data_IF_120807396195
#
_entry.id   IF_120807396195
#
_cell.length_a   1.000
_cell.length_b   1.000
_cell.length_c   1.000
_cell.angle_alpha   90.00
_cell.angle_beta   90.00
_cell.angle_gamma   90.00
#
_symmetry.space_group_name_H-M   'P 1'
#
loop_
_entity.id
_entity.type
_entity.pdbx_description
1 polymer ?
#
# COMPACT_ATOMS: atom_id res chain seq x y z
N UNK A 1 -26.74 12.47 -50.48
CA UNK A 1 -25.26 13.40 -50.00
C UNK A 1 -25.27 12.87 -48.89
N UNK A 2 -23.42 12.53 -48.39
CA UNK A 2 -23.34 12.04 -47.39
C UNK A 2 -22.70 13.14 -46.68
N UNK A 3 -23.61 14.14 -45.97
CA UNK A 3 -23.44 15.01 -44.67
C UNK A 3 -21.85 15.15 -44.28
N UNK A 4 -21.08 16.23 -43.58
CA UNK A 4 -19.94 16.16 -43.31
C UNK A 4 -20.49 15.91 -41.34
N UNK A 5 -21.77 15.95 -40.96
CA UNK A 5 -21.92 15.39 -39.93
C UNK A 5 -21.85 14.45 -39.76
N UNK A 6 -22.63 13.44 -40.74
CA UNK A 6 -22.81 12.16 -40.86
C UNK A 6 -21.15 10.90 -40.80
N UNK A 7 -20.72 11.81 -41.21
CA UNK A 7 -19.37 11.28 -41.70
C UNK A 7 -18.42 11.58 -39.95
N UNK A 8 -18.39 12.56 -39.56
CA UNK A 8 -18.34 13.08 -37.97
C UNK A 8 -19.50 12.24 -36.57
N UNK A 9 -20.21 11.69 -37.20
CA UNK A 9 -21.14 11.00 -36.44
C UNK A 9 -20.44 9.18 -36.12
N UNK A 10 -20.29 8.68 -37.44
CA UNK A 10 -19.50 7.97 -37.30
C UNK A 10 -18.31 7.72 -36.74
N UNK A 11 -17.18 8.28 -37.18
CA UNK A 11 -16.05 8.26 -36.00
C UNK A 11 -16.53 8.55 -35.11
N UNK A 12 -17.37 9.17 -34.43
CA UNK A 12 -18.11 9.65 -32.64
C UNK A 12 -18.39 8.08 -32.12
N UNK A 13 -18.88 7.95 -32.96
CA UNK A 13 -19.84 6.49 -32.38
C UNK A 13 -18.46 4.99 -32.46
N UNK A 14 -18.17 5.18 -33.17
CA UNK A 14 -17.23 4.26 -33.38
C UNK A 14 -16.20 4.60 -32.59
N UNK A 15 -15.04 5.52 -31.87
CA UNK A 15 -14.54 5.85 -30.78
C UNK A 15 -15.13 5.94 -29.72
N UNK A 16 -16.10 6.09 -29.43
CA UNK A 16 -17.26 5.45 -28.19
C UNK A 16 -17.32 4.23 -27.82
N UNK A 17 -17.06 3.60 -29.01
CA UNK A 17 -17.74 1.41 -29.11
C UNK A 17 -16.30 1.22 -28.24
N UNK A 18 -15.05 1.18 -28.99
CA UNK A 18 -14.08 0.93 -28.36
C UNK A 18 -13.65 1.28 -26.87
N UNK A 19 -13.91 2.92 -26.59
CA UNK A 19 -13.71 3.32 -25.32
C UNK A 19 -14.36 2.31 -24.72
N UNK A 20 -16.19 2.43 -24.51
CA UNK A 20 -16.80 0.96 -24.10
C UNK A 20 -16.35 -0.23 -23.82
N UNK A 21 -15.19 -0.89 -24.81
CA UNK A 21 -15.06 -2.08 -24.84
C UNK A 21 -13.55 -2.46 -24.56
N UNK A 22 -12.60 -1.00 -23.94
CA UNK A 22 -12.00 -1.08 -23.37
C UNK A 22 -12.59 -1.38 -21.79
N UNK A 23 -12.96 -0.16 -21.58
CA UNK A 23 -13.75 -0.02 -19.92
C UNK A 23 -14.32 -0.87 -19.59
N UNK A 24 -15.35 -1.96 -20.68
CA UNK A 24 -15.63 -3.38 -20.16
C UNK A 24 -14.38 -4.54 -19.61
N UNK A 25 -13.34 -4.72 -20.76
CA UNK A 25 -12.09 -5.14 -20.36
C UNK A 25 -11.42 -4.98 -19.34
N UNK A 26 -11.60 -3.74 -19.28
CA UNK A 26 -10.48 -3.59 -17.89
C UNK A 26 -11.64 -3.32 -16.58
N UNK A 27 -12.90 -3.70 -16.55
CA UNK A 27 -13.67 -3.54 -15.64
C UNK A 27 -13.58 -5.20 -15.28
N UNK A 28 -13.55 -6.19 -15.96
CA UNK A 28 -13.54 -7.43 -16.18
C UNK A 28 -12.52 -8.60 -15.35
N UNK A 29 -11.38 -7.45 -16.13
CA UNK A 29 -10.12 -8.16 -15.32
C UNK A 29 -9.82 -7.48 -14.35
N UNK A 30 -10.28 -7.01 -13.64
CA UNK A 30 -10.70 -5.93 -11.97
C UNK A 30 -11.29 -7.15 -11.07
N UNK A 31 -12.78 -7.82 -11.61
CA UNK A 31 -13.30 -8.71 -11.49
C UNK A 31 -12.79 -9.97 -11.30
N UNK A 32 -11.99 -10.93 -11.98
CA UNK A 32 -11.12 -11.98 -12.10
C UNK A 32 -10.02 -11.57 -11.06
N UNK A 33 -9.59 -10.80 -10.77
CA UNK A 33 -8.49 -10.71 -9.85
C UNK A 33 -8.51 -10.62 -8.88
N UNK A 34 -8.51 -11.86 -8.39
CA UNK A 34 -8.62 -12.29 -6.73
C UNK A 34 -6.98 -11.64 -6.12
N UNK A 35 -6.65 -10.88 -5.48
CA UNK A 35 -5.12 -10.68 -4.70
C UNK A 35 -4.88 -11.42 -3.91
N UNK A 36 -3.90 -12.50 -3.75
CA UNK A 36 -3.74 -13.09 -2.33
C UNK A 36 -2.43 -12.88 -2.40
N UNK A 37 -2.01 -11.58 -1.93
CA UNK A 37 -0.90 -10.64 -1.07
C UNK A 37 -0.65 -12.17 0.24
N UNK A 38 0.81 -12.65 0.58
CA UNK A 38 1.10 -12.99 1.58
C UNK A 38 1.89 -12.24 2.62
N UNK A 39 2.61 -11.89 3.48
CA UNK A 39 3.20 -10.73 4.02
C UNK A 39 3.49 -11.78 5.47
N UNK A 40 4.65 -11.44 5.83
CA UNK A 40 4.93 -12.61 7.62
C UNK A 40 5.92 -11.82 7.94
N UNK A 41 6.02 -10.99 9.19
CA UNK A 41 6.59 -9.80 9.99
C UNK A 41 6.98 -10.81 11.66
N UNK A 42 8.64 -10.84 11.18
CA UNK A 42 9.44 -11.61 12.15
C UNK A 42 10.38 -10.26 12.87
N UNK A 43 9.85 -10.48 15.03
CA UNK A 43 10.79 -9.37 15.46
C UNK A 43 12.14 -10.23 15.55
N UNK A 44 12.94 -9.91 15.20
CA UNK A 44 14.24 -10.73 15.19
C UNK A 44 15.30 -10.37 16.62
N UNK A 45 15.37 -8.72 16.78
CA UNK A 45 15.76 -8.20 17.95
C UNK A 45 15.24 -7.14 18.34
N UNK A 46 15.58 -7.31 19.76
CA UNK A 46 15.09 -5.70 20.25
C UNK A 46 16.01 -5.12 20.60
N UNK A 47 16.77 -4.09 19.99
CA UNK A 47 18.39 -3.63 20.08
C UNK A 47 18.46 -3.01 21.07
N UNK A 48 17.54 -1.62 21.23
CA UNK A 48 17.49 -0.54 22.63
C UNK A 48 16.18 -0.90 23.21
N UNK A 49 15.72 -0.31 24.06
CA UNK A 49 14.92 0.27 24.86
C UNK A 49 15.75 1.92 25.27
N UNK A 50 14.89 2.64 25.40
CA UNK A 50 15.36 3.94 26.32
C UNK A 50 13.97 4.93 26.39
N UNK A 51 13.87 5.03 27.57
CA UNK A 51 13.30 5.79 28.05
C UNK A 51 13.61 7.15 28.17
N UNK A 52 12.93 8.09 27.24
CA UNK A 52 13.37 9.74 27.62
C UNK A 52 12.68 10.34 28.82
N UNK A 53 13.15 11.12 29.45
CA UNK A 53 12.90 11.84 30.42
C UNK A 53 11.50 13.19 29.91
N UNK A 54 11.49 12.87 28.57
CA UNK A 54 10.65 13.95 27.74
C UNK A 54 9.04 13.50 27.64
N UNK A 55 9.22 11.72 27.94
CA UNK A 55 8.28 10.69 28.16
C UNK A 55 7.84 10.48 26.73
N UNK A 56 8.82 10.24 26.14
CA UNK A 56 8.83 9.52 24.17
C UNK A 56 9.59 8.42 24.44
N UNK A 57 8.74 7.13 24.51
CA UNK A 57 9.67 5.99 24.82
C UNK A 57 10.29 5.31 23.34
N UNK A 58 11.78 5.45 23.14
CA UNK A 58 12.14 5.04 21.84
C UNK A 58 12.61 3.57 21.64
N UNK A 59 12.27 2.66 20.92
CA UNK A 59 12.58 1.26 21.04
C UNK A 59 13.15 1.16 19.53
N UNK A 60 13.77 0.48 19.15
CA UNK A 60 14.47 0.12 18.03
C UNK A 60 14.61 -1.40 18.15
N UNK A 61 13.60 -1.80 16.82
CA UNK A 61 13.78 -2.81 16.64
C UNK A 61 14.29 -3.53 15.27
N UNK A 62 14.32 -4.75 15.21
CA UNK A 62 14.86 -5.16 13.97
C UNK A 62 13.96 -6.08 13.22
N UNK A 63 12.96 -5.84 12.43
CA UNK A 63 12.38 -6.67 11.90
C UNK A 63 12.80 -7.56 10.43
N UNK A 64 12.06 -8.80 10.72
CA UNK A 64 12.81 -9.52 9.39
C UNK A 64 11.24 -8.96 8.90
N UNK A 65 10.87 -8.70 7.63
CA UNK A 65 10.04 -8.45 6.66
C UNK A 65 10.08 -9.44 5.61
N UNK A 66 9.20 -10.32 5.48
CA UNK A 66 8.79 -11.54 4.26
C UNK A 66 7.73 -10.94 3.50
N UNK A 67 7.68 -10.52 2.10
CA UNK A 67 6.38 -10.43 1.45
C UNK A 67 6.03 -10.63 0.20
N UNK A 68 5.45 -11.36 -0.18
CA UNK A 68 5.05 -11.85 -1.46
C UNK A 68 3.76 -10.88 -1.51
N UNK A 69 4.05 -9.46 -2.99
CA UNK A 69 2.65 -9.30 -3.24
C UNK A 69 2.47 -9.33 -4.87
N UNK A 70 3.16 -10.17 -5.07
CA UNK A 70 3.48 -10.34 -6.96
C UNK A 70 1.86 -10.26 -7.26
N UNK A 71 0.72 -10.75 -6.64
CA UNK A 71 -0.28 -11.04 -6.49
C UNK A 71 -1.17 -9.22 -6.68
N UNK A 72 -0.70 -8.12 -5.98
CA UNK A 72 -1.19 -6.93 -6.05
C UNK A 72 -1.15 -5.80 -7.20
N UNK A 73 -0.06 -6.81 -7.80
CA UNK A 73 0.14 -6.03 -9.17
C UNK A 73 -0.65 -6.53 -11.04
N UNK A 74 -1.54 -5.72 -10.86
CA UNK A 74 -2.08 -5.82 -12.34
C UNK A 74 -1.70 -5.41 -13.38
N UNK A 75 -2.39 -5.43 -14.54
CA UNK A 75 -2.28 -4.52 -15.80
C UNK A 75 -2.04 -3.28 -15.67
N UNK A 76 -2.60 -2.76 -14.57
CA UNK A 76 -3.04 -1.23 -14.60
C UNK A 76 -2.28 -0.72 -13.25
N UNK A 77 -1.80 -1.79 -12.02
CA UNK A 77 -1.03 -1.11 -10.76
C UNK A 77 0.13 -0.89 -11.32
N UNK A 78 0.77 0.72 -11.35
CA UNK A 78 2.31 1.40 -11.79
C UNK A 78 3.05 1.30 -10.38
N UNK A 79 2.76 1.36 -9.08
CA UNK A 79 3.43 1.02 -7.73
C UNK A 79 2.54 0.28 -6.43
N UNK A 80 3.01 -0.27 -5.70
CA UNK A 80 2.57 -0.28 -4.47
C UNK A 80 3.28 0.45 -3.44
N UNK A 81 2.60 0.92 -2.93
CA UNK A 81 2.68 1.31 -1.36
C UNK A 81 2.90 0.29 -0.26
N UNK A 82 3.83 0.37 0.72
CA UNK A 82 3.47 -0.74 2.05
C UNK A 82 4.20 -0.67 2.67
N UNK A 83 3.41 -0.44 4.11
CA UNK A 83 3.73 -0.02 5.40
C UNK A 83 3.77 -0.82 6.47
N UNK A 84 4.62 -0.62 7.61
CA UNK A 84 4.24 -1.51 8.63
C UNK A 84 3.78 -0.84 10.07
N UNK A 85 2.97 -1.00 9.89
CA UNK A 85 2.50 -0.46 11.71
C UNK A 85 2.66 -1.06 12.75
N UNK A 86 3.04 -0.60 14.07
CA UNK A 86 2.33 -0.92 14.97
C UNK A 86 0.98 -0.79 15.46
N UNK A 87 0.37 -0.87 16.55
CA UNK A 87 -0.85 -0.82 17.22
C UNK A 87 -0.48 -1.18 18.57
N UNK A 88 -1.10 -0.15 19.24
CA UNK A 88 -0.77 -0.25 20.64
C UNK A 88 -2.33 -0.12 21.47
N UNK A 89 -2.55 -0.03 22.89
CA UNK A 89 -3.51 0.27 23.59
C UNK A 89 -2.43 0.55 25.26
N UNK A 90 -3.76 1.41 24.96
CA UNK A 90 -3.00 2.39 26.51
C UNK A 90 -3.98 3.22 27.17
N UNK A 91 -3.55 3.00 28.68
CA UNK A 91 -4.82 3.69 29.78
C UNK A 91 -5.05 5.11 29.51
N UNK A 92 -4.34 5.73 28.34
CA UNK A 92 -5.10 7.06 28.18
C UNK A 92 -5.37 7.03 26.70
N UNK A 93 -4.95 6.21 25.88
CA UNK A 93 -6.10 6.14 24.45
C UNK A 93 -6.13 4.69 23.96
N UNK A 94 -7.58 4.45 23.06
CA UNK A 94 -7.91 3.29 22.85
C UNK A 94 -7.21 2.74 21.66
N UNK A 95 -6.41 3.50 20.55
CA UNK A 95 -5.76 3.48 19.73
C UNK A 95 -4.53 4.23 19.31
N UNK A 96 -3.04 3.88 19.72
CA UNK A 96 -2.08 4.43 19.20
C UNK A 96 -1.38 3.52 17.85
N UNK A 97 -1.43 4.54 16.90
CA UNK A 97 -0.99 3.72 15.31
C UNK A 97 0.19 4.65 15.63
N UNK A 98 1.59 3.35 15.15
CA UNK A 98 3.02 3.68 14.50
C UNK A 98 3.16 3.25 13.48
N UNK A 99 3.86 3.71 12.49
CA UNK A 99 4.69 3.36 11.44
C UNK A 99 6.12 3.16 11.64
N UNK A 100 6.46 1.96 11.61
CA UNK A 100 7.28 1.00 11.93
C UNK A 100 8.38 1.49 10.66
N UNK A 101 8.13 1.08 9.41
CA UNK A 101 8.65 0.92 7.88
C UNK A 101 7.88 1.40 7.18
N UNK A 102 8.64 2.04 5.87
CA UNK A 102 7.13 2.37 4.53
C UNK A 102 9.03 2.13 3.68
N UNK A 103 7.81 1.05 2.89
CA UNK A 103 8.72 0.87 1.17
C UNK A 103 7.70 1.24 0.16
N UNK A 104 8.42 1.52 -0.89
CA UNK A 104 7.97 1.59 -2.31
C UNK A 104 8.00 0.52 -3.28
N UNK A 105 7.66 -0.36 -3.84
CA UNK A 105 7.68 -1.22 -4.40
C UNK A 105 7.07 -0.82 -6.33
N UNK A 106 8.31 -0.09 -7.37
CA UNK A 106 7.70 -0.09 -8.42
C UNK A 106 7.88 -1.27 -9.16
N UNK A 107 7.65 -1.98 -9.49
CA UNK A 107 7.68 -3.23 -10.28
C UNK A 107 7.23 -5.05 -9.68
N UNK A 108 6.53 -5.28 -10.56
CA UNK A 108 5.97 -7.08 -10.02
C UNK A 108 7.10 -7.97 -9.39
N UNK A 109 8.65 -7.66 -10.21
CA UNK A 109 9.50 -7.73 -10.32
C UNK A 109 10.25 -8.07 -8.55
N UNK A 110 10.05 -6.74 -8.36
CA UNK A 110 10.67 -6.54 -6.96
C UNK A 110 9.16 -6.89 -5.75
N UNK A 111 8.18 -7.41 -6.17
CA UNK A 111 6.79 -7.62 -5.46
C UNK A 111 7.60 -8.90 -4.22
N UNK A 112 8.41 -9.83 -4.52
CA UNK A 112 8.81 -10.53 -3.55
C UNK A 112 9.91 -10.49 -3.13
N UNK A 113 9.86 -10.19 -1.54
CA UNK A 113 11.51 -9.65 -1.25
C UNK A 113 11.36 -9.95 0.47
N UNK A 114 12.88 -9.69 0.94
CA UNK A 114 12.98 -10.26 2.27
C UNK A 114 14.10 -9.32 2.70
N UNK A 115 13.60 -8.65 3.81
CA UNK A 115 14.38 -7.66 4.03
C UNK A 115 14.67 -7.48 5.38
N UNK A 116 15.74 -7.41 5.90
CA UNK A 116 15.94 -6.88 7.20
C UNK A 116 16.47 -5.63 7.92
N UNK A 117 15.59 -5.15 8.19
CA UNK A 117 15.85 -3.55 8.90
C UNK A 117 15.44 -2.82 10.09
N UNK A 118 15.98 -2.31 10.54
CA UNK A 118 15.92 -1.46 11.90
C UNK A 118 14.38 -0.79 11.64
N UNK A 119 13.41 -0.52 12.70
CA UNK A 119 12.59 0.36 12.51
C UNK A 119 13.12 2.02 12.11
N UNK A 120 12.17 3.00 11.25
CA UNK A 120 12.89 4.17 10.80
C UNK A 120 11.84 5.08 12.04
N UNK A 121 10.95 4.99 11.87
CA UNK A 121 9.97 5.74 12.92
C UNK A 121 10.07 5.48 14.41
N UNK A 122 10.28 6.35 15.38
CA UNK A 122 10.07 6.02 16.64
C UNK A 122 8.85 5.64 17.08
N UNK A 123 8.11 4.93 18.48
CA UNK A 123 7.27 5.29 19.15
C UNK A 123 7.12 6.04 19.94
N UNK A 124 6.22 7.30 19.46
CA UNK A 124 5.44 8.44 20.05
C UNK A 124 3.96 7.89 20.41
N UNK A 125 4.31 7.88 21.50
CA UNK A 125 2.56 7.76 21.98
C UNK A 125 1.56 9.56 21.89
N UNK A 126 1.24 9.53 20.53
CA UNK A 126 0.34 10.83 20.31
C UNK A 126 -0.72 10.92 21.13
N UNK A 127 -1.04 11.62 21.96
CA UNK A 127 -2.42 11.69 23.15
C UNK A 127 -2.76 12.72 22.08
N UNK A 128 -3.92 12.14 21.60
CA UNK A 128 -4.99 12.49 20.71
C UNK A 128 -5.18 13.91 21.37
N UNK A 129 -5.20 14.95 21.51
CA UNK A 129 -5.60 16.29 21.47
C UNK A 129 -6.65 16.15 21.11
N UNK A 130 -8.16 16.18 21.55
CA UNK A 130 -9.49 16.28 21.24
C UNK A 130 -9.59 17.77 21.15
N UNK A 131 -9.68 18.34 19.80
CA UNK A 131 -10.00 19.44 19.85
C UNK A 131 -11.58 19.46 20.47
#
# INVERSE_FOLDING_TARGET
MHSFGYRANALLTFALTILALMCAMASFSDNLNSPSPSAEIQILNINWFQRHPDGNDEVSLTLNITADLQSLFTWNTKQVFVFVAAEYETPKNSLNQVSLWDGIIPAKEHAKFWIQTPNKYRLIDQVLQSF
#
